data_IF_371653487253
#
_entry.id   IF_371653487253
#
_cell.length_a   1.000
_cell.length_b   1.000
_cell.length_c   1.000
_cell.angle_alpha   90.00
_cell.angle_beta   90.00
_cell.angle_gamma   90.00
#
_symmetry.space_group_name_H-M   'P 1'
#
loop_
_entity.id
_entity.type
_entity.pdbx_description
1 polymer ?
#
# COMPACT_ATOMS: atom_id res chain seq x y z
N UNK A 1 11.18 13.01 -9.18
CA UNK A 1 10.79 11.94 -8.31
C UNK A 1 10.35 10.67 -9.14
N UNK A 2 8.49 11.57 -10.15
CA UNK A 2 8.20 10.40 -11.17
C UNK A 2 8.87 9.84 -11.84
N UNK A 3 9.56 10.95 -12.89
CA UNK A 3 10.36 10.27 -14.12
C UNK A 3 11.28 9.15 -13.78
N UNK A 4 12.05 9.05 -12.53
CA UNK A 4 13.14 8.11 -11.28
C UNK A 4 12.29 7.30 -11.41
N UNK A 5 10.98 7.16 -10.79
CA UNK A 5 10.23 6.28 -10.36
C UNK A 5 9.47 5.07 -11.31
N UNK A 6 9.23 5.98 -12.72
CA UNK A 6 8.58 5.12 -14.19
C UNK A 6 10.01 4.70 -14.31
N UNK A 7 10.74 5.57 -15.28
CA UNK A 7 12.27 5.19 -15.66
C UNK A 7 13.36 3.79 -14.95
N UNK A 8 12.81 3.47 -13.60
CA UNK A 8 14.14 2.86 -13.03
C UNK A 8 12.97 1.68 -12.84
N UNK A 9 11.88 1.75 -13.06
CA UNK A 9 10.50 0.94 -13.02
C UNK A 9 10.53 0.55 -10.93
N UNK A 10 10.64 1.42 -10.32
CA UNK A 10 10.77 1.32 -9.04
C UNK A 10 9.34 0.94 -8.08
N UNK A 11 8.97 -0.45 -8.20
CA UNK A 11 7.55 -0.90 -7.88
C UNK A 11 7.35 -0.84 -6.72
N UNK A 12 7.77 -0.97 -6.30
CA UNK A 12 8.03 -1.14 -4.17
C UNK A 12 8.41 0.16 -3.96
N UNK A 13 7.42 1.10 -2.98
CA UNK A 13 7.79 2.16 -2.11
C UNK A 13 7.65 1.63 -0.78
N UNK A 14 9.19 1.53 -0.17
CA UNK A 14 9.60 0.85 0.99
C UNK A 14 9.33 2.42 1.87
N UNK A 15 8.77 1.78 2.94
CA UNK A 15 8.66 3.36 4.30
C UNK A 15 8.80 2.81 6.04
N UNK A 16 10.04 2.46 6.32
CA UNK A 16 10.28 2.08 7.64
C UNK A 16 9.67 3.21 8.51
N UNK A 17 8.99 2.68 9.43
CA UNK A 17 8.19 3.62 10.15
C UNK A 17 9.26 2.85 12.03
N UNK A 18 9.50 3.77 12.58
CA UNK A 18 10.21 3.85 13.82
C UNK A 18 9.62 4.60 15.28
N UNK A 19 9.12 4.58 15.70
CA UNK A 19 9.02 5.83 17.29
C UNK A 19 10.51 5.94 18.01
N UNK A 20 11.39 7.00 18.23
CA UNK A 20 12.52 7.09 18.01
C UNK A 20 12.17 7.74 20.11
N UNK A 21 12.98 7.38 20.67
CA UNK A 21 12.99 8.32 21.82
C UNK A 21 13.06 9.65 22.22
N UNK A 22 11.89 10.27 23.02
CA UNK A 22 11.84 11.68 23.11
C UNK A 22 10.38 11.99 22.07
N UNK A 23 10.06 11.18 21.60
CA UNK A 23 9.47 11.78 20.47
C UNK A 23 7.60 11.67 21.23
N UNK A 24 7.18 12.54 21.14
CA UNK A 24 5.54 12.56 22.11
C UNK A 24 4.73 12.80 21.40
N UNK A 25 3.10 12.27 21.52
CA UNK A 25 2.22 12.38 21.30
C UNK A 25 1.41 13.53 21.72
N UNK A 26 0.49 14.55 20.16
CA UNK A 26 -0.18 15.12 20.91
C UNK A 26 -1.63 14.52 21.02
N UNK A 27 -1.75 14.18 22.01
CA UNK A 27 -3.11 13.91 22.55
C UNK A 27 -4.45 14.78 23.45
N UNK A 28 -5.36 15.20 22.96
CA UNK A 28 -6.48 16.37 23.48
C UNK A 28 -5.52 17.46 23.69
N UNK A 29 -4.23 17.97 22.57
CA UNK A 29 -3.65 19.13 22.78
C UNK A 29 -2.43 19.02 23.65
N UNK A 30 -2.85 17.93 24.33
CA UNK A 30 -1.29 17.60 25.39
C UNK A 30 -0.11 16.38 24.97
N UNK A 31 1.19 17.07 24.83
CA UNK A 31 1.91 16.16 24.64
C UNK A 31 2.66 15.16 25.57
N UNK A 32 2.27 13.78 24.62
CA UNK A 32 2.39 12.33 26.04
C UNK A 32 3.00 11.73 25.22
N UNK A 33 4.06 10.45 26.31
CA UNK A 33 4.21 9.72 25.31
C UNK A 33 2.67 8.65 25.60
N UNK A 34 2.52 8.14 24.45
CA UNK A 34 1.61 7.33 24.07
C UNK A 34 2.23 5.72 23.94
N UNK A 35 3.31 5.33 23.33
CA UNK A 35 3.68 4.07 22.70
C UNK A 35 5.32 4.74 23.13
N UNK A 36 5.53 3.33 23.69
CA UNK A 36 7.05 3.16 23.84
C UNK A 36 8.14 3.42 22.36
N UNK A 37 9.30 3.95 22.45
CA UNK A 37 9.73 3.98 21.36
C UNK A 37 10.51 2.45 21.09
N UNK A 38 10.52 1.43 21.50
CA UNK A 38 10.74 -0.16 20.86
C UNK A 38 9.78 -0.46 20.60
N UNK A 39 8.58 0.12 20.70
CA UNK A 39 7.20 -0.91 20.69
C UNK A 39 6.62 -0.68 19.13
N UNK A 40 7.34 1.04 18.34
CA UNK A 40 6.68 0.83 17.10
C UNK A 40 8.12 0.61 16.14
N UNK A 41 8.30 -0.42 15.37
CA UNK A 41 9.05 -0.90 14.52
C UNK A 41 8.55 -1.38 13.26
N UNK A 42 7.90 -1.05 12.18
CA UNK A 42 7.11 -1.57 11.22
C UNK A 42 7.64 -1.24 9.71
N UNK A 43 6.92 -1.33 8.90
CA UNK A 43 7.77 -1.33 7.49
C UNK A 43 6.40 -1.06 6.35
N UNK A 44 6.40 -0.66 6.01
CA UNK A 44 4.80 -0.38 4.86
C UNK A 44 5.32 -0.58 3.37
N UNK A 45 5.06 -1.03 3.04
CA UNK A 45 5.07 -1.58 1.48
C UNK A 45 4.45 -1.29 0.34
N UNK A 46 4.54 -0.20 -0.33
CA UNK A 46 3.33 -0.16 -1.66
C UNK A 46 3.61 -0.03 -2.43
N UNK A 47 2.68 -0.98 -3.18
CA UNK A 47 3.28 -0.68 -4.78
C UNK A 47 3.15 0.32 -5.66
N UNK A 48 3.65 0.48 -6.43
CA UNK A 48 4.39 2.36 -6.80
C UNK A 48 4.12 2.19 -8.17
N UNK A 49 3.86 1.50 -8.97
CA UNK A 49 3.99 1.38 -10.32
C UNK A 49 2.42 2.11 -11.40
N UNK A 50 1.21 1.04 -10.48
CA UNK A 50 -0.10 0.64 -10.80
C UNK A 50 -0.87 1.98 -10.39
N UNK A 51 -2.34 1.66 -9.94
CA UNK A 51 -3.38 2.56 -9.36
C UNK A 51 -3.71 3.27 -10.11
N UNK A 52 -3.91 4.74 -9.23
CA UNK A 52 -4.68 6.18 -9.66
C UNK A 52 -2.91 6.85 -10.62
N UNK A 53 -2.18 6.47 -10.23
CA UNK A 53 -0.66 6.92 -11.24
C UNK A 53 -0.69 6.59 -12.37
N UNK A 54 -0.88 5.57 -12.73
CA UNK A 54 -1.14 5.01 -14.59
C UNK A 54 -1.83 6.38 -14.94
N UNK A 55 -2.86 6.70 -14.88
CA UNK A 55 -3.27 8.11 -15.86
C UNK A 55 -2.40 9.31 -15.60
N UNK A 56 -1.89 9.26 -14.72
CA UNK A 56 -0.50 10.50 -14.72
C UNK A 56 0.25 10.01 -15.61
N UNK A 57 0.91 8.46 -15.69
CA UNK A 57 2.37 8.36 -16.56
C UNK A 57 1.95 8.66 -17.68
N UNK A 58 0.26 7.86 -18.24
CA UNK A 58 -0.19 8.03 -19.61
C UNK A 58 0.21 9.42 -20.05
N UNK A 59 -0.75 10.33 -19.51
CA UNK A 59 -0.24 11.82 -19.52
C UNK A 59 0.94 12.29 -20.21
N UNK A 60 1.58 11.83 -19.53
CA UNK A 60 3.33 12.46 -19.28
C UNK A 60 3.83 11.79 -20.65
N UNK A 61 3.48 10.61 -20.85
CA UNK A 61 3.98 9.99 -21.90
C UNK A 61 3.47 10.07 -23.32
N UNK A 62 2.42 10.51 -23.30
CA UNK A 62 1.58 11.42 -24.47
C UNK A 62 2.05 12.68 -24.60
N UNK A 63 2.32 13.44 -23.67
CA UNK A 63 2.85 14.96 -23.73
C UNK A 63 4.56 14.47 -24.46
N UNK A 64 5.34 13.68 -23.64
CA UNK A 64 6.69 13.67 -24.43
C UNK A 64 6.46 13.20 -26.11
N UNK A 65 5.49 12.47 -26.64
CA UNK A 65 4.97 12.46 -27.63
C UNK A 65 4.57 13.15 -28.58
N UNK A 66 4.62 14.52 -28.11
CA UNK A 66 3.59 15.43 -28.68
C UNK A 66 1.95 15.24 -28.71
N UNK A 67 1.48 13.93 -28.22
CA UNK A 67 0.00 13.76 -28.24
C UNK A 67 -0.77 14.52 -27.52
N UNK A 68 -2.18 14.55 -27.99
CA UNK A 68 -2.91 15.60 -27.09
C UNK A 68 -3.70 14.64 -25.96
N UNK A 69 -3.39 15.13 -24.27
CA UNK A 69 -4.09 14.04 -23.37
C UNK A 69 -5.80 14.27 -23.48
N UNK A 70 -5.83 13.12 -23.87
CA UNK A 70 -7.88 12.54 -24.47
C UNK A 70 -8.10 11.89 -22.70
N UNK A 71 -9.43 13.11 -22.85
CA UNK A 71 -10.45 12.03 -21.72
C UNK A 71 -10.09 10.78 -22.00
N UNK A 72 -10.41 9.89 -20.97
CA UNK A 72 -11.29 8.74 -20.78
C UNK A 72 -12.49 8.75 -20.77
N UNK A 73 -13.04 8.00 -22.03
CA UNK A 73 -14.79 8.31 -22.23
C UNK A 73 -15.07 6.97 -21.82
N UNK A 74 -16.06 6.65 -20.76
CA UNK A 74 -16.95 5.64 -20.51
C UNK A 74 -18.02 5.71 -21.08
N UNK A 75 -18.89 5.62 -22.07
CA UNK A 75 -20.28 5.79 -23.35
C UNK A 75 -20.98 5.24 -22.23
N UNK A 76 -21.38 4.73 -21.52
CA UNK A 76 -21.97 4.17 -20.51
C UNK A 76 -22.46 3.71 -18.77
N UNK A 77 -22.65 5.03 -17.87
CA UNK A 77 -22.45 4.73 -16.75
C UNK A 77 -24.12 5.57 -16.12
N UNK A 78 -25.13 4.85 -16.23
CA UNK A 78 -26.42 5.16 -15.89
C UNK A 78 -26.02 5.80 -14.62
N UNK A 79 -27.02 7.23 -14.45
CA UNK A 79 -27.11 7.94 -13.42
C UNK A 79 -26.10 8.84 -12.70
N UNK A 80 -25.02 8.74 -13.73
CA UNK A 80 -24.28 10.27 -13.84
C UNK A 80 -24.46 10.98 -15.42
N UNK A 81 -25.21 12.08 -15.16
CA UNK A 81 -25.55 12.82 -16.22
C UNK A 81 -24.45 14.27 -15.98
N UNK A 82 -24.14 14.95 -17.23
CA UNK A 82 -23.01 16.23 -17.64
C UNK A 82 -21.56 15.72 -16.88
N UNK A 83 -21.01 16.74 -17.31
CA UNK A 83 -19.82 16.50 -17.23
C UNK A 83 -19.39 15.76 -16.29
N UNK A 84 -18.71 14.49 -16.69
CA UNK A 84 -18.07 13.26 -15.83
C UNK A 84 -16.36 13.21 -16.18
N UNK A 85 -15.39 13.10 -15.60
CA UNK A 85 -14.05 12.87 -15.38
C UNK A 85 -14.12 11.18 -14.88
N UNK A 86 -12.95 10.50 -15.50
CA UNK A 86 -12.73 9.44 -15.38
C UNK A 86 -11.02 9.41 -15.07
N UNK A 87 -10.62 8.76 -13.68
CA UNK A 87 -9.61 7.95 -13.44
C UNK A 87 -9.50 6.93 -13.25
N UNK A 88 -8.48 5.92 -14.28
CA UNK A 88 -8.50 4.74 -14.17
C UNK A 88 -7.65 4.00 -12.71
N UNK A 89 -7.91 3.26 -12.22
CA UNK A 89 -6.80 2.37 -11.40
C UNK A 89 -6.76 0.99 -11.61
N UNK A 90 -6.01 0.98 -12.19
CA UNK A 90 -5.71 -0.86 -12.61
C UNK A 90 -4.79 -1.30 -11.58
N UNK A 91 -4.69 -2.61 -11.00
CA UNK A 91 -4.50 -3.32 -10.32
C UNK A 91 -3.90 -4.91 -10.78
N UNK A 92 -3.06 -5.08 -10.91
CA UNK A 92 -2.05 -5.99 -11.93
C UNK A 92 -1.58 -7.47 -10.74
N UNK A 93 -1.97 -8.67 -11.86
CA UNK A 93 -1.29 -9.76 -10.95
C UNK A 93 -0.06 -9.70 -10.74
N UNK A 94 0.80 -9.20 -11.82
CA UNK A 94 1.59 -8.81 -12.25
C UNK A 94 2.29 -8.07 -11.27
N UNK A 95 1.51 -6.66 -10.85
CA UNK A 95 2.07 -6.06 -10.02
C UNK A 95 2.12 -6.25 -8.76
N UNK A 96 0.84 -7.15 -8.25
CA UNK A 96 0.79 -7.48 -7.17
C UNK A 96 1.61 -8.52 -6.49
N UNK A 97 2.11 -9.46 -7.37
CA UNK A 97 2.94 -10.63 -7.11
C UNK A 97 3.88 -10.25 -6.76
N UNK A 98 4.70 -8.85 -7.61
CA UNK A 98 6.06 -8.72 -7.25
C UNK A 98 6.45 -7.83 -5.75
N UNK A 99 5.18 -7.20 -5.83
CA UNK A 99 5.25 -6.44 -4.38
C UNK A 99 4.58 -6.77 -3.08
N UNK A 100 3.69 -8.28 -3.01
CA UNK A 100 3.85 -8.84 -2.02
C UNK A 100 4.83 -10.13 -1.65
N UNK A 101 5.76 -11.00 -2.75
CA UNK A 101 6.82 -11.74 -2.47
C UNK A 101 7.67 -10.72 -2.06
N UNK A 102 8.23 -9.43 -2.58
CA UNK A 102 8.77 -8.69 -1.75
C UNK A 102 8.62 -8.27 -0.19
N UNK A 103 7.39 -8.30 -0.06
CA UNK A 103 6.82 -8.08 1.52
C UNK A 103 7.26 -9.31 2.18
N UNK A 104 7.40 -10.46 1.76
CA UNK A 104 7.40 -11.83 2.42
C UNK A 104 9.16 -11.69 2.39
N UNK A 105 9.33 -11.40 1.21
CA UNK A 105 11.04 -11.58 1.79
C UNK A 105 12.12 -10.72 2.42
N UNK A 106 11.08 -9.69 2.54
CA UNK A 106 11.49 -8.33 3.38
C UNK A 106 11.27 -9.09 5.23
N UNK A 107 10.11 -9.63 5.37
CA UNK A 107 9.34 -9.97 6.75
C UNK A 107 10.68 -10.82 7.12
N UNK A 108 10.97 -11.96 6.38
CA UNK A 108 11.89 -12.70 6.62
C UNK A 108 13.74 -12.12 7.17
N UNK A 109 13.82 -11.72 5.92
CA UNK A 109 15.00 -10.81 6.61
C UNK A 109 14.72 -9.82 7.91
N UNK A 110 13.69 -9.04 8.35
CA UNK A 110 14.00 -8.80 9.06
C UNK A 110 14.32 -8.89 10.23
N UNK A 111 15.00 -8.70 11.70
CA UNK A 111 15.82 -9.04 12.62
C UNK A 111 15.05 -8.11 13.36
N UNK A 112 13.81 -8.37 13.78
CA UNK A 112 13.09 -7.83 15.16
C UNK A 112 13.39 -8.09 16.25
N UNK A 113 13.30 -7.71 17.19
CA UNK A 113 13.53 -8.17 18.92
C UNK A 113 12.77 -9.17 19.35
N UNK A 114 13.84 -10.20 20.36
CA UNK A 114 12.95 -11.37 20.42
C UNK A 114 11.61 -11.14 21.10
N UNK A 115 10.54 -11.98 20.57
CA UNK A 115 9.49 -12.62 20.76
C UNK A 115 8.48 -11.71 20.35
N UNK A 116 9.12 -11.30 19.27
CA UNK A 116 7.17 -10.97 18.03
C UNK A 116 7.88 -11.47 16.52
N UNK A 117 6.74 -11.87 16.18
CA UNK A 117 6.35 -12.81 15.34
C UNK A 117 6.88 -11.86 14.13
N UNK A 118 7.99 -13.01 13.33
CA UNK A 118 7.36 -12.12 11.29
C UNK A 118 6.25 -12.70 11.04
N UNK A 119 5.35 -11.11 10.54
CA UNK A 119 4.22 -11.27 9.91
C UNK A 119 4.33 -10.26 8.87
N UNK A 120 3.19 -10.43 7.70
CA UNK A 120 2.59 -9.87 6.88
C UNK A 120 1.07 -9.44 7.17
N UNK A 121 0.73 -8.22 6.99
CA UNK A 121 -0.20 -8.18 6.78
C UNK A 121 -1.04 -7.24 5.73
N UNK A 122 -1.69 -7.50 4.76
CA UNK A 122 -2.62 -7.17 3.79
C UNK A 122 -3.19 -6.08 3.62
N UNK A 123 -3.02 -4.59 3.69
CA UNK A 123 -3.72 -3.90 3.71
C UNK A 123 -4.58 -2.99 2.28
N UNK A 124 -6.08 -3.10 2.28
CA UNK A 124 -6.47 -2.77 0.96
C UNK A 124 -7.93 -2.59 1.32
N UNK A 125 -9.08 -2.03 0.06
CA UNK A 125 -10.58 -1.69 0.10
C UNK A 125 -10.78 -3.12 -0.61
N UNK A 126 -10.84 -4.46 -0.41
CA UNK A 126 -11.37 -5.45 -0.92
C UNK A 126 -13.40 -5.33 -1.38
N UNK A 127 -13.39 -4.91 0.05
CA UNK A 127 -15.23 -4.75 0.43
C UNK A 127 -15.73 -4.39 -1.09
N UNK A 128 -15.26 -3.32 -1.12
CA UNK A 128 -15.44 -2.09 -1.99
C UNK A 128 -15.32 -2.22 -3.36
N UNK A 129 -13.87 -2.81 -3.99
CA UNK A 129 -13.01 -2.77 -5.49
C UNK A 129 -12.80 -3.84 -5.99
N UNK A 130 -13.29 -4.13 -6.90
CA UNK A 130 -12.52 -5.52 -7.69
C UNK A 130 -11.20 -5.48 -7.86
N UNK A 131 -10.35 -4.43 -8.02
CA UNK A 131 -8.68 -4.66 -7.94
C UNK A 131 -8.66 -4.85 -6.69
N UNK A 132 -8.39 -4.71 -5.47
CA UNK A 132 -8.42 -4.72 -4.29
C UNK A 132 -8.88 -6.01 -4.03
N UNK A 133 -9.85 -7.17 -4.59
CA UNK A 133 -10.24 -8.32 -4.33
C UNK A 133 -9.05 -9.15 -4.95
N UNK A 134 -8.31 -8.74 -6.17
CA UNK A 134 -7.49 -9.37 -7.04
C UNK A 134 -6.23 -9.45 -6.12
N UNK A 135 -5.97 -8.43 -5.20
CA UNK A 135 -4.56 -8.24 -4.26
C UNK A 135 -4.58 -9.13 -3.30
N UNK A 136 -5.95 -8.60 -2.59
CA UNK A 136 -6.44 -9.78 -1.73
C UNK A 136 -6.39 -11.03 -1.71
N UNK A 137 -6.60 -11.53 -2.79
CA UNK A 137 -6.94 -13.14 -3.53
C UNK A 137 -5.14 -13.68 -3.87
N UNK A 138 -4.57 -12.66 -4.19
CA UNK A 138 -2.89 -13.05 -4.48
C UNK A 138 -2.03 -12.90 -3.54
N UNK A 139 -2.56 -12.27 -2.50
CA UNK A 139 -1.80 -12.28 -1.21
C UNK A 139 -2.54 -13.85 -0.13
N UNK A 140 -3.09 -14.19 -0.50
CA UNK A 140 -3.79 -15.14 -0.50
C UNK A 140 -3.21 -16.54 -0.92
N UNK A 141 -2.83 -16.35 -2.42
CA UNK A 141 -2.02 -17.37 -2.97
C UNK A 141 -0.96 -17.25 -2.22
N UNK A 142 -0.28 -16.55 -2.10
CA UNK A 142 1.52 -16.56 -1.80
C UNK A 142 1.61 -16.62 0.06
N UNK A 143 0.42 -16.12 0.80
CA UNK A 143 0.39 -16.39 1.95
C UNK A 143 0.85 -18.07 1.90
N UNK A 144 -0.31 -18.64 1.25
CA UNK A 144 -0.44 -20.76 1.44
C UNK A 144 0.66 -20.85 0.93
N UNK A 145 1.77 -20.46 0.23
CA UNK A 145 3.14 -21.06 -0.05
C UNK A 145 4.21 -20.59 0.84
N UNK A 146 3.63 -19.46 1.78
CA UNK A 146 5.24 -19.02 2.95
C UNK A 146 4.40 -19.31 4.33
N UNK A 147 4.03 -20.81 4.62
CA UNK A 147 3.86 -20.85 5.68
C UNK A 147 4.34 -20.57 7.25
N UNK A 148 5.88 -20.18 7.00
CA UNK A 148 6.67 -19.61 8.00
C UNK A 148 6.37 -18.42 8.15
N UNK A 149 5.84 -17.65 7.62
CA UNK A 149 5.73 -16.31 7.79
C UNK A 149 3.97 -16.46 8.25
N UNK A 150 3.42 -15.28 9.34
CA UNK A 150 2.43 -15.45 10.00
C UNK A 150 1.36 -13.96 9.24
N UNK A 151 0.00 -14.51 9.10
CA UNK A 151 -0.43 -13.13 7.94
C UNK A 151 -1.23 -13.00 8.25
N UNK A 152 -2.02 -11.54 8.43
CA UNK A 152 -3.31 -10.97 8.41
C UNK A 152 -3.73 -10.11 7.43
N UNK A 153 -4.95 -9.84 7.65
CA UNK A 153 -5.31 -9.05 6.24
C UNK A 153 -6.37 -8.26 6.99
N UNK A 154 -6.21 -6.53 6.74
CA UNK A 154 -7.56 -5.32 6.94
C UNK A 154 -7.99 -4.82 5.44
N UNK A 155 -8.93 -4.16 6.01
CA UNK A 155 -9.84 -3.21 5.18
C UNK A 155 -8.98 -1.78 5.97
N UNK A 156 -8.56 -0.80 4.88
CA UNK A 156 -7.58 0.45 5.15
C UNK A 156 -8.44 1.21 6.08
N UNK A 157 -9.77 1.30 6.16
CA UNK A 157 -10.25 2.06 6.86
C UNK A 157 -10.30 1.00 8.90
N UNK A 158 -10.17 0.14 8.76
CA UNK A 158 -9.98 -1.06 9.80
C UNK A 158 -9.10 -0.54 10.42
N UNK A 159 -7.63 -0.94 9.62
CA UNK A 159 -6.40 -0.52 9.82
C UNK A 159 -5.72 1.02 10.27
N UNK A 160 -6.36 2.19 9.81
CA UNK A 160 -5.89 3.11 9.95
C UNK A 160 -6.36 3.26 11.83
N UNK A 161 -7.16 2.42 12.05
CA UNK A 161 -7.74 2.75 13.66
C UNK A 161 -6.56 1.51 14.14
N UNK A 162 -5.68 0.71 14.13
CA UNK A 162 -5.13 -0.20 14.45
C UNK A 162 -3.63 0.46 14.73
N UNK A 163 -3.01 1.07 13.04
CA UNK A 163 -2.19 2.32 13.01
C UNK A 163 -1.80 3.27 14.83
N UNK A 164 -3.18 3.18 15.40
CA UNK A 164 -3.01 4.28 16.54
C UNK A 164 -3.54 3.53 18.11
N UNK A 165 -3.84 1.95 18.05
CA UNK A 165 -4.05 1.41 18.79
C UNK A 165 -3.34 0.66 19.25
N UNK A 166 -3.02 -0.49 18.39
CA UNK A 166 -2.06 -1.52 18.32
C UNK A 166 -0.86 -1.75 17.40
N UNK A 167 0.27 -0.26 17.15
CA UNK A 167 1.14 -0.37 16.32
C UNK A 167 2.17 -1.38 16.31
N UNK A 168 2.19 -1.62 17.44
CA UNK A 168 3.44 -3.08 18.09
C UNK A 168 3.05 -4.16 17.50
N UNK A 169 1.75 -4.34 17.21
CA UNK A 169 1.39 -5.63 16.61
C UNK A 169 1.65 -5.78 14.93
N UNK A 170 1.98 -4.52 14.52
CA UNK A 170 2.46 -4.46 13.31
C UNK A 170 4.15 -5.09 13.25
N UNK A 171 4.25 -5.57 11.77
CA UNK A 171 5.80 -5.87 11.04
C UNK A 171 5.24 -5.10 9.54
N UNK A 172 5.48 -6.21 8.80
CA UNK A 172 5.53 -5.35 7.50
C UNK A 172 3.98 -5.54 6.70
N UNK A 173 3.80 -4.35 6.53
CA UNK A 173 2.32 -3.79 5.75
C UNK A 173 2.49 -3.99 4.37
N UNK A 174 1.58 -4.92 3.54
CA UNK A 174 1.49 -4.69 2.23
C UNK A 174 0.10 -3.80 1.64
N UNK A 175 0.60 -3.07 0.71
CA UNK A 175 -0.83 -2.47 -0.31
C UNK A 175 -0.46 -2.08 -1.39
N UNK A 176 -1.75 -1.92 -2.06
CA UNK A 176 -1.74 -1.22 -3.32
C UNK A 176 -1.52 -0.23 -3.24
N UNK A 177 -1.24 0.27 -4.68
CA UNK A 177 -1.04 2.33 -5.01
C UNK A 177 -2.37 2.82 -4.90
N UNK A 178 -2.56 3.51 -3.65
CA UNK A 178 -3.74 4.49 -3.62
C UNK A 178 -3.45 5.19 -1.31
N UNK A 179 -3.25 3.90 -1.00
CA UNK A 179 -3.22 3.82 0.48
C UNK A 179 -1.80 4.28 1.37
#
# INVERSE_FOLDING_TARGET
ILGLRSGLKLYANVRPIKLYPGVQHKVHGVHQQVWQPDMVDMVMIRENTEGLYHSLLRRMEQKAKGEKDEPIVIEEFPGLEGEVEWDPRPISRKGSERVINFAFDLARHRQRKMGVSQSVTCVDKSNVTRGCRLFRGIFKEISEQNPDIETDAAYIDAFTMWLMRDPEDLDVVVLPNMF
#
